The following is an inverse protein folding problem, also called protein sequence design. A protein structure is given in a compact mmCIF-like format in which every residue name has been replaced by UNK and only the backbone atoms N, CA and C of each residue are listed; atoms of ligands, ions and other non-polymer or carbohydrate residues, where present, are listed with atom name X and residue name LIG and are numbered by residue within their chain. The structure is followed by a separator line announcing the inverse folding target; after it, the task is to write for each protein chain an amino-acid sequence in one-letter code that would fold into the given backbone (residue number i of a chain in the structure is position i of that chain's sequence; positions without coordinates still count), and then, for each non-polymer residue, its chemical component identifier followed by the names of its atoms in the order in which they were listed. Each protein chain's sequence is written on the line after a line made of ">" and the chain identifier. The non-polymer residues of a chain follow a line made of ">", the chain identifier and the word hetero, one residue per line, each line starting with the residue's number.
data_IF_822544550438
#
_entry.id   IF_822544550438
#
_cell.length_a   1.000
_cell.length_b   1.000
_cell.length_c   1.000
_cell.angle_alpha   90.00
_cell.angle_beta   90.00
_cell.angle_gamma   90.00
#
_symmetry.space_group_name_H-M   'P 1'
#
loop_
_entity.id
_entity.type
_entity.pdbx_description
1 polymer ?
#
# COMPACT_ATOMS: atom_id res chain seq x y z
N UNK A 1 16.23 -21.77 -65.40
CA UNK A 1 16.93 -22.18 -64.62
C UNK A 1 17.50 -21.26 -63.80
N UNK A 2 16.78 -20.91 -63.14
CA UNK A 2 17.46 -20.06 -62.25
C UNK A 2 17.97 -20.34 -60.74
N UNK A 3 19.14 -20.96 -60.24
CA UNK A 3 19.60 -21.85 -58.96
C UNK A 3 20.31 -20.75 -58.05
N UNK A 4 19.34 -21.35 -56.69
CA UNK A 4 20.13 -21.31 -55.53
C UNK A 4 21.58 -21.30 -55.52
N UNK A 5 21.70 -20.08 -54.78
CA UNK A 5 23.08 -20.41 -53.85
C UNK A 5 23.08 -20.85 -52.62
N UNK A 6 23.66 -21.71 -52.42
CA UNK A 6 23.87 -22.46 -51.11
C UNK A 6 24.82 -21.45 -50.03
N UNK A 7 24.50 -20.81 -49.30
CA UNK A 7 25.68 -20.08 -48.72
C UNK A 7 25.60 -21.25 -46.93
N UNK A 8 26.49 -21.39 -47.25
CA UNK A 8 27.52 -22.60 -46.20
C UNK A 8 28.73 -22.13 -45.73
N UNK A 9 29.00 -21.15 -45.28
CA UNK A 9 31.22 -20.57 -45.07
C UNK A 9 30.71 -20.23 -43.66
N UNK A 10 31.09 -21.20 -42.74
CA UNK A 10 31.65 -20.77 -41.52
C UNK A 10 31.82 -19.40 -40.37
N UNK A 11 31.15 -19.77 -39.20
CA UNK A 11 31.21 -19.43 -38.37
C UNK A 11 32.89 -19.59 -37.57
N UNK A 12 33.49 -17.86 -37.52
CA UNK A 12 34.43 -17.43 -36.52
C UNK A 12 34.09 -16.35 -36.44
N UNK A 13 34.38 -15.26 -35.05
CA UNK A 13 34.88 -14.31 -33.78
C UNK A 13 33.77 -13.13 -34.20
N UNK A 14 33.63 -12.42 -33.12
CA UNK A 14 33.48 -11.28 -32.85
C UNK A 14 31.73 -10.36 -32.78
N UNK A 15 30.94 -11.21 -31.97
CA UNK A 15 30.00 -10.54 -31.53
C UNK A 15 30.44 -8.96 -30.27
N UNK A 16 30.68 -8.46 -30.90
CA UNK A 16 30.47 -6.59 -30.04
C UNK A 16 29.25 -7.14 -29.37
N UNK A 17 29.49 -7.29 -27.87
CA UNK A 17 28.26 -7.09 -27.02
C UNK A 17 28.13 -5.76 -26.57
N UNK A 18 27.00 -5.34 -27.58
CA UNK A 18 26.52 -4.33 -26.79
C UNK A 18 25.61 -4.17 -25.81
N UNK A 19 26.26 -4.31 -24.12
CA UNK A 19 25.59 -4.91 -22.98
C UNK A 19 24.24 -3.45 -23.29
N UNK A 20 23.00 -3.83 -23.64
CA UNK A 20 22.24 -3.28 -22.90
C UNK A 20 21.77 -3.72 -21.52
N UNK A 21 22.40 -2.77 -20.51
CA UNK A 21 22.27 -2.60 -19.17
C UNK A 21 20.67 -2.04 -18.84
N UNK A 22 20.27 -3.33 -18.77
CA UNK A 22 18.79 -3.09 -18.10
C UNK A 22 18.63 -3.03 -17.07
N UNK A 23 18.77 -1.86 -16.55
CA UNK A 23 18.76 -1.44 -14.93
C UNK A 23 17.12 -2.35 -14.56
N UNK A 24 17.40 -2.97 -14.50
CA UNK A 24 15.81 -3.65 -13.40
C UNK A 24 16.46 -2.94 -12.38
N UNK A 25 15.52 -1.48 -11.72
CA UNK A 25 15.42 -1.15 -10.25
C UNK A 25 14.38 -2.24 -9.32
N UNK A 26 15.40 -2.92 -9.13
CA UNK A 26 14.93 -3.64 -7.66
C UNK A 26 13.66 -2.54 -6.80
N UNK A 27 12.77 -3.09 -6.85
CA UNK A 27 11.56 -2.12 -5.89
C UNK A 27 12.40 -3.11 -4.97
N UNK A 28 12.55 -2.05 -3.94
CA UNK A 28 12.68 -2.68 -2.55
C UNK A 28 11.33 -2.65 -1.89
N UNK A 29 10.47 -3.99 -1.97
CA UNK A 29 9.63 -4.38 -1.38
C UNK A 29 10.49 -5.00 0.13
N UNK A 30 10.43 -3.71 0.65
CA UNK A 30 10.26 -3.60 2.66
C UNK A 30 9.14 -5.19 3.03
N UNK A 31 9.65 -6.41 2.13
CA UNK A 31 8.96 -7.84 2.79
C UNK A 31 10.19 -8.06 4.01
N UNK A 32 9.64 -7.32 5.23
CA UNK A 32 9.81 -7.92 6.43
C UNK A 32 9.55 -9.46 7.11
N UNK A 33 10.53 -9.85 6.64
CA UNK A 33 10.05 -11.63 5.85
C UNK A 33 9.36 -12.41 6.78
N UNK A 34 8.52 -11.69 8.31
CA UNK A 34 7.90 -12.26 9.35
C UNK A 34 6.34 -12.01 8.83
N UNK A 35 6.25 -10.88 8.35
CA UNK A 35 4.92 -10.18 8.68
C UNK A 35 3.70 -10.76 7.91
N UNK A 36 2.58 -10.65 9.00
CA UNK A 36 1.34 -11.38 8.64
C UNK A 36 0.00 -10.81 8.55
N UNK A 37 0.36 -9.06 8.51
CA UNK A 37 -0.46 -7.99 8.22
C UNK A 37 -0.44 -7.38 6.25
N UNK A 38 -1.47 -7.01 5.79
CA UNK A 38 -1.70 -6.98 4.56
C UNK A 38 -1.10 -5.36 4.47
N UNK A 39 -1.32 -4.26 5.05
CA UNK A 39 -1.12 -3.16 5.44
C UNK A 39 -0.80 -2.80 6.49
N UNK A 40 0.52 -2.05 6.80
CA UNK A 40 0.88 -1.51 8.41
C UNK A 40 0.36 -0.16 8.21
N UNK A 41 0.59 0.30 9.64
CA UNK A 41 0.38 1.70 10.15
C UNK A 41 0.97 3.10 8.71
N UNK A 42 2.33 2.84 8.64
CA UNK A 42 2.93 3.50 7.61
C UNK A 42 2.76 3.44 6.37
N UNK A 43 1.85 2.60 5.93
CA UNK A 43 1.49 2.29 4.82
C UNK A 43 0.51 2.90 4.38
N UNK A 44 -0.92 3.03 5.44
CA UNK A 44 -2.12 3.56 5.60
C UNK A 44 -1.88 4.69 5.61
N UNK A 45 -0.70 5.57 6.23
CA UNK A 45 -0.70 6.91 6.08
C UNK A 45 -0.15 7.23 4.48
N UNK A 46 0.68 6.61 4.54
CA UNK A 46 1.44 6.57 2.63
C UNK A 46 -0.19 6.65 1.87
N UNK A 47 -1.07 5.91 1.83
CA UNK A 47 -2.46 5.95 1.54
C UNK A 47 -2.76 6.85 1.06
N UNK A 48 -3.27 7.54 2.55
CA UNK A 48 -4.63 8.92 2.77
C UNK A 48 -3.98 10.00 2.65
N UNK A 49 -2.54 9.95 1.89
CA UNK A 49 -1.74 11.42 1.87
C UNK A 49 -1.81 11.36 0.35
N UNK A 50 -2.34 10.16 -0.31
CA UNK A 50 -2.50 10.23 -1.63
C UNK A 50 -1.02 9.54 -2.22
N UNK A 51 -0.10 8.74 -1.80
CA UNK A 51 1.13 8.66 -2.05
C UNK A 51 1.26 7.60 -2.49
N UNK A 52 2.14 6.87 -3.78
CA UNK A 52 2.46 5.23 -4.11
C UNK A 52 3.22 4.55 -3.00
N UNK A 53 2.96 3.29 -3.22
CA UNK A 53 3.62 2.47 -2.65
C UNK A 53 5.25 2.79 -2.64
N UNK A 54 5.50 2.81 -3.61
CA UNK A 54 6.94 3.34 -3.58
C UNK A 54 7.33 4.38 -3.68
N UNK A 55 6.42 5.83 -3.01
CA UNK A 55 6.54 6.71 -2.35
C UNK A 55 6.84 7.64 -3.24
N UNK A 56 6.53 7.42 -4.88
CA UNK A 56 6.30 8.59 -5.94
C UNK A 56 4.97 9.76 -5.80
N UNK A 57 5.24 11.07 -6.05
CA UNK A 57 3.71 11.43 -6.28
C UNK A 57 2.95 10.86 -7.39
N UNK A 58 2.39 10.83 -7.06
CA UNK A 58 1.21 10.18 -8.06
C UNK A 58 0.11 11.31 -9.12
N UNK A 59 0.14 11.64 -10.29
CA UNK A 59 -0.41 12.38 -10.95
C UNK A 59 -1.65 12.43 -10.26
N UNK A 60 -2.84 13.19 -10.37
CA UNK A 60 -4.28 13.42 -9.54
C UNK A 60 -5.04 12.09 -9.45
N UNK A 61 -4.99 11.49 -10.38
CA UNK A 61 -5.64 10.37 -10.53
C UNK A 61 -5.51 8.94 -9.33
N UNK A 62 -4.15 8.92 -9.92
CA UNK A 62 -3.47 8.23 -8.99
C UNK A 62 -3.28 8.29 -7.17
N UNK A 63 -3.30 9.80 -6.57
CA UNK A 63 -3.59 10.35 -5.82
C UNK A 63 -5.02 9.96 -5.02
N UNK A 64 -5.88 10.53 -5.93
CA UNK A 64 -7.58 10.18 -5.36
C UNK A 64 -7.53 8.58 -5.87
N UNK A 65 -7.21 7.45 -5.74
CA UNK A 65 -7.17 6.03 -6.07
C UNK A 65 -6.99 5.42 -4.81
N UNK A 66 -5.67 6.36 -4.47
CA UNK A 66 -4.83 5.87 -2.97
C UNK A 66 -5.08 6.32 -1.78
N UNK A 67 -6.35 7.51 -1.77
CA UNK A 67 -7.04 7.99 -0.62
C UNK A 67 -8.22 7.44 -0.66
N UNK A 68 -8.70 6.93 -2.00
CA UNK A 68 -10.16 6.19 -1.95
C UNK A 68 -9.65 4.19 -1.02
N UNK A 69 -8.06 3.89 -1.69
CA UNK A 69 -7.63 2.60 -1.21
C UNK A 69 -7.75 2.97 0.54
N UNK A 70 -7.30 3.89 1.16
CA UNK A 70 -7.39 4.35 2.60
C UNK A 70 -8.34 4.12 3.35
N UNK A 71 -9.22 5.22 2.56
CA UNK A 71 -10.36 5.16 3.16
C UNK A 71 -11.50 3.92 3.38
N UNK A 72 -11.09 3.27 2.05
CA UNK A 72 -11.91 1.87 2.29
C UNK A 72 -11.36 0.73 2.98
N UNK A 73 -10.27 0.79 3.17
CA UNK A 73 -9.15 -0.17 4.42
C UNK A 73 -10.08 0.37 6.06
N UNK A 74 -9.91 1.42 6.15
CA UNK A 74 -10.79 1.97 7.57
C UNK A 74 -12.32 1.15 7.44
N UNK A 75 -12.91 1.86 6.69
CA UNK A 75 -14.70 1.06 6.66
C UNK A 75 -14.45 -0.20 7.11
N UNK A 76 -13.94 -1.08 5.98
CA UNK A 76 -13.62 -2.18 6.04
C UNK A 76 -13.29 -2.77 7.59
N UNK A 77 -12.36 -2.14 8.30
CA UNK A 77 -12.29 -2.34 9.56
C UNK A 77 -12.71 -1.88 10.79
N UNK A 78 -13.68 -0.75 9.96
CA UNK A 78 -14.95 0.17 11.01
C UNK A 78 -16.14 -0.95 11.32
N UNK A 79 -16.62 -1.34 9.85
CA UNK A 79 -17.54 -2.19 9.70
C UNK A 79 -17.33 -3.74 10.31
N UNK A 80 -16.24 -4.39 10.42
CA UNK A 80 -16.27 -5.71 10.98
C UNK A 80 -15.73 -5.62 12.84
N UNK A 81 -15.83 -4.23 13.24
CA UNK A 81 -15.26 -4.27 14.91
C UNK A 81 -16.36 -3.67 14.93
N UNK A 82 -17.73 -2.98 14.23
CA UNK A 82 -18.41 -2.37 14.95
C UNK A 82 -19.93 -2.54 16.02
N UNK A 83 -20.38 -2.17 16.95
CA UNK A 83 -20.77 -3.13 18.00
C UNK A 83 -20.03 -3.39 19.30
N UNK A 84 -18.90 -3.91 18.83
CA UNK A 84 -17.91 -4.93 20.08
C UNK A 84 -16.67 -3.83 20.18
N UNK A 85 -15.95 -3.63 19.01
CA UNK A 85 -14.49 -3.11 19.29
C UNK A 85 -15.03 -1.70 19.24
N UNK A 86 -15.88 -0.77 18.75
CA UNK A 86 -16.21 0.54 18.60
C UNK A 86 -17.67 0.60 18.59
N UNK A 87 -18.57 2.25 18.57
CA UNK A 87 -20.32 2.14 18.90
C UNK A 87 -20.31 3.59 18.28
N UNK A 88 -21.47 3.29 17.64
CA UNK A 88 -22.21 4.77 16.72
C UNK A 88 -21.95 4.20 14.76
N UNK A 89 -22.13 3.75 14.34
CA UNK A 89 -21.49 3.34 13.24
C UNK A 89 -22.71 4.13 12.62
N UNK A 90 -24.02 3.51 12.98
CA UNK A 90 -25.30 5.01 12.32
C UNK A 90 -25.33 6.51 12.71
N UNK A 91 -24.05 6.71 13.25
CA UNK A 91 -23.87 7.95 13.81
C UNK A 91 -22.74 8.85 13.15
N UNK A 92 -22.01 8.26 12.79
CA UNK A 92 -20.72 9.04 12.66
C UNK A 92 -20.38 8.69 10.87
N UNK A 93 -20.28 9.53 10.19
CA UNK A 93 -19.50 9.87 8.92
C UNK A 93 -18.46 8.99 8.64
N UNK A 94 -18.46 8.73 7.39
CA UNK A 94 -17.34 7.96 6.70
C UNK A 94 -15.67 8.59 6.69
N UNK A 95 -15.79 10.05 6.44
CA UNK A 95 -14.81 10.87 6.29
C UNK A 95 -14.38 11.05 7.77
N UNK A 96 -15.38 11.33 8.55
CA UNK A 96 -15.16 11.65 10.31
C UNK A 96 -14.31 10.03 10.91
N UNK A 97 -14.49 9.11 10.38
CA UNK A 97 -13.59 8.11 10.50
C UNK A 97 -12.14 8.01 10.10
N UNK A 98 -12.07 8.31 8.71
CA UNK A 98 -11.03 8.58 8.24
C UNK A 98 -10.03 9.48 8.97
N UNK A 99 -10.46 10.96 9.17
CA UNK A 99 -10.14 11.74 9.54
C UNK A 99 -9.60 11.84 11.11
N UNK A 100 -10.18 11.05 12.36
CA UNK A 100 -10.14 10.89 13.22
C UNK A 100 -8.74 9.67 13.43
N UNK A 101 -8.79 8.70 12.32
CA UNK A 101 -8.06 7.40 12.36
C UNK A 101 -6.85 7.86 11.38
N UNK A 102 -6.60 8.77 10.43
CA UNK A 102 -5.60 9.72 10.11
C UNK A 102 -4.93 10.83 11.22
N UNK A 103 -5.46 11.61 11.92
CA UNK A 103 -4.97 12.36 12.86
C UNK A 103 -4.16 11.69 14.38
N UNK A 104 -5.10 10.45 14.17
CA UNK A 104 -4.28 9.04 15.66
C UNK A 104 -2.93 8.71 15.30
N UNK A 105 -3.30 8.05 13.48
CA UNK A 105 -1.90 7.69 13.04
C UNK A 105 -0.83 8.45 13.14
N UNK A 106 -1.07 9.89 12.93
CA UNK A 106 0.03 10.89 12.87
C UNK A 106 0.85 10.98 14.12
N UNK A 107 0.30 10.58 15.42
CA UNK A 107 0.27 10.73 17.21
C UNK A 107 0.93 9.25 17.37
N UNK A 108 1.20 8.28 16.34
CA UNK A 108 1.96 7.34 16.79
C UNK A 108 3.28 7.24 16.38
N UNK A 109 4.15 6.28 17.36
CA UNK A 109 5.72 5.92 16.73
C UNK A 109 5.97 5.30 15.82
N UNK A 110 7.05 5.67 14.88
CA UNK A 110 7.69 4.92 13.80
C UNK A 110 7.52 3.18 14.05
N UNK A 111 8.03 3.32 15.25
CA UNK A 111 8.18 2.14 15.74
C UNK A 111 6.79 1.22 15.02
N UNK A 112 5.72 1.63 15.94
CA UNK A 112 4.06 1.22 16.27
C UNK A 112 3.56 0.92 14.99
N UNK A 113 3.96 2.18 13.93
CA UNK A 113 3.57 1.96 12.40
C UNK A 113 4.05 1.20 12.07
N UNK A 114 5.23 0.52 12.26
CA UNK A 114 5.51 -0.74 11.10
C UNK A 114 4.94 -2.18 11.44
N UNK A 115 3.96 -2.14 12.35
CA UNK A 115 2.88 -3.14 12.51
C UNK A 115 1.51 -2.92 12.02
N UNK A 116 0.71 -3.93 12.28
CA UNK A 116 -0.76 -3.57 11.52
C UNK A 116 -1.48 -2.52 11.66
N UNK A 117 -2.12 -2.14 10.59
CA UNK A 117 -3.07 -0.88 10.21
C UNK A 117 -4.10 -1.46 11.26
N UNK A 118 -4.81 -2.73 10.90
CA UNK A 118 -5.94 -2.66 11.74
C UNK A 118 -6.15 -2.51 13.17
N UNK A 119 -5.13 -3.06 13.69
CA UNK A 119 -4.81 -3.23 14.87
C UNK A 119 -4.82 -1.32 15.54
N UNK A 120 -4.01 -0.35 14.86
CA UNK A 120 -3.90 0.68 15.01
C UNK A 120 -5.52 1.34 14.59
N UNK A 121 -5.95 0.81 14.05
CA UNK A 121 -7.61 2.09 13.51
C UNK A 121 -8.66 0.97 14.55
N UNK A 122 -8.17 -0.27 15.09
CA UNK A 122 -9.29 -0.72 16.01
C UNK A 122 -9.02 0.03 17.46
N UNK A 123 -7.89 -0.17 17.67
CA UNK A 123 -7.70 0.80 18.99
C UNK A 123 -7.97 2.19 18.88
N UNK A 124 -7.82 3.01 17.65
CA UNK A 124 -8.60 4.58 17.58
C UNK A 124 -10.04 4.35 17.43
N UNK A 125 -10.71 3.97 17.03
CA UNK A 125 -12.07 3.73 17.15
C UNK A 125 -12.61 3.40 18.48
N UNK A 126 -11.67 2.44 19.26
CA UNK A 126 -12.27 2.21 20.59
C UNK A 126 -11.79 3.23 21.20
N UNK A 127 -10.61 3.99 21.38
CA UNK A 127 -10.89 4.93 21.80
C UNK A 127 -11.48 6.45 21.96
N UNK A 128 -11.92 6.42 20.90
CA UNK A 128 -12.47 7.78 20.00
C UNK A 128 -14.54 7.27 20.30
N UNK A 129 -14.80 6.16 20.08
CA UNK A 129 -16.08 5.82 19.82
C UNK A 129 -15.95 4.47 20.90
N UNK A 130 -15.65 4.70 22.86
CA UNK A 130 -15.93 3.76 23.32
C UNK A 130 -17.65 3.03 23.14
N UNK A 131 -17.83 1.95 23.17
CA UNK A 131 -19.28 1.11 23.27
C UNK A 131 -20.05 1.27 24.88
N UNK A 132 -20.89 2.00 24.98
CA UNK A 132 -21.31 1.86 26.32
C UNK A 132 -21.30 1.08 27.44
N UNK A 133 -20.74 1.13 28.94
CA UNK A 133 -20.75 -0.37 29.62
C UNK A 133 -22.10 -0.64 29.57
N UNK A 134 -22.15 -2.15 29.85
CA UNK A 134 -23.29 -2.53 30.09
C UNK A 134 -23.98 -2.57 31.75
#
# INVERSE_FOLDING_TARGET
>A
MTAAYQFRATFLAAILSIGWAINVASAESGNDESRDWIISGTELIKALEGISDNGAPQGEAGGIMSRARGSAYIAGVADATSGTGWCGAGSVLPHELTDRVYTHLRSVTPERLKGSASTLVIETLAAIYPCPAN
#
